data_IF_644554315526
#
_entry.id   IF_644554315526
#
_cell.length_a   1.000
_cell.length_b   1.000
_cell.length_c   1.000
_cell.angle_alpha   90.00
_cell.angle_beta   90.00
_cell.angle_gamma   90.00
#
_symmetry.space_group_name_H-M   'P 1'
#
loop_
_entity.id
_entity.type
_entity.pdbx_description
1 polymer ?
#
# COMPACT_ATOMS: atom_id res chain seq x y z
N UNK A 1 22.07 -8.26 -23.81
CA UNK A 1 21.57 -7.60 -23.12
C UNK A 1 20.37 -8.50 -22.31
N UNK A 2 20.68 -8.33 -20.69
CA UNK A 2 19.49 -9.97 -20.28
C UNK A 2 18.80 -8.71 -19.55
N UNK A 3 17.85 -8.69 -19.54
CA UNK A 3 16.96 -7.38 -18.28
C UNK A 3 17.49 -8.27 -16.92
N UNK A 4 18.52 -7.36 -16.31
CA UNK A 4 18.61 -7.48 -14.86
C UNK A 4 17.59 -7.86 -13.99
N UNK A 5 17.79 -8.83 -13.37
CA UNK A 5 16.24 -9.11 -12.44
C UNK A 5 16.31 -8.40 -11.71
N UNK A 6 15.14 -7.43 -11.31
CA UNK A 6 15.22 -6.83 -10.00
C UNK A 6 14.77 -7.17 -9.19
N UNK A 7 14.39 -8.35 -8.70
CA UNK A 7 13.96 -9.43 -7.62
C UNK A 7 15.17 -9.04 -6.40
N UNK A 8 14.37 -8.68 -5.52
CA UNK A 8 15.21 -8.78 -4.09
C UNK A 8 15.92 -7.87 -3.34
N UNK A 9 16.12 -6.57 -3.77
CA UNK A 9 16.24 -5.44 -2.58
C UNK A 9 15.17 -4.91 -2.46
N UNK A 10 14.78 -4.69 -0.86
CA UNK A 10 14.31 -3.90 -0.44
C UNK A 10 14.53 -2.06 -0.59
N UNK A 11 14.18 -2.03 -1.85
CA UNK A 11 14.73 -0.11 -2.25
C UNK A 11 13.16 0.55 -2.57
N UNK A 12 12.05 0.58 -2.30
CA UNK A 12 10.89 1.47 -1.29
C UNK A 12 11.36 2.44 -0.95
N UNK A 13 10.81 3.91 -1.65
CA UNK A 13 11.45 5.13 -0.82
C UNK A 13 10.62 5.27 0.43
N UNK A 14 9.36 4.48 0.42
CA UNK A 14 8.51 4.27 1.90
C UNK A 14 8.72 2.94 2.88
N UNK A 15 9.61 2.59 3.40
CA UNK A 15 9.92 1.54 4.10
C UNK A 15 9.74 0.29 3.33
N UNK A 16 10.31 0.29 2.05
CA UNK A 16 9.92 -0.38 1.00
C UNK A 16 8.83 -0.66 -0.06
N UNK A 17 8.30 0.05 0.31
CA UNK A 17 6.85 0.63 -0.88
C UNK A 17 7.09 1.69 -1.71
N UNK A 18 7.25 1.14 -3.30
CA UNK A 18 7.87 2.11 -4.73
C UNK A 18 6.82 3.14 -4.58
N UNK A 19 6.98 4.27 -4.83
CA UNK A 19 7.21 5.12 -5.43
C UNK A 19 7.41 5.03 -7.05
N UNK A 20 5.96 5.92 -7.83
CA UNK A 20 5.79 4.73 -9.11
C UNK A 20 6.27 6.06 -9.61
N UNK A 21 6.85 5.67 -11.05
CA UNK A 21 7.03 6.82 -12.57
C UNK A 21 5.87 6.96 -12.80
N UNK A 22 5.64 7.97 -13.40
CA UNK A 22 3.74 8.27 -13.76
C UNK A 22 3.53 6.91 -14.68
N UNK A 23 4.69 7.04 -15.78
CA UNK A 23 4.17 5.46 -16.54
C UNK A 23 3.29 4.64 -15.48
N UNK A 24 3.74 4.00 -15.04
CA UNK A 24 3.69 2.68 -14.07
C UNK A 24 1.94 3.44 -13.55
N UNK A 25 1.67 4.44 -12.83
CA UNK A 25 1.00 5.13 -12.23
C UNK A 25 -0.33 5.49 -13.27
N UNK A 26 -0.11 5.25 -14.42
CA UNK A 26 -1.78 5.87 -15.35
C UNK A 26 -1.09 3.87 -15.89
N UNK A 27 -0.48 3.18 -16.40
CA UNK A 27 -0.51 1.50 -16.50
C UNK A 27 -1.78 0.70 -15.18
N UNK A 28 -1.20 1.04 -14.04
CA UNK A 28 -1.88 0.75 -12.91
C UNK A 28 -3.41 1.30 -12.77
N UNK A 29 -3.43 2.58 -12.86
CA UNK A 29 -4.95 3.10 -13.23
C UNK A 29 -5.43 2.34 -13.89
N UNK A 30 -5.26 2.03 -15.37
CA UNK A 30 -5.78 1.64 -16.71
C UNK A 30 -6.31 0.53 -16.19
N UNK A 31 -5.20 -0.69 -15.42
CA UNK A 31 -5.52 -1.71 -15.15
C UNK A 31 -6.89 -1.73 -14.28
N UNK A 32 -6.79 -0.72 -12.64
CA UNK A 32 -7.78 -1.21 -12.00
C UNK A 32 -9.03 -0.38 -12.67
N UNK A 33 -9.18 0.05 -14.21
CA UNK A 33 -10.64 0.55 -14.91
C UNK A 33 -10.99 -1.03 -15.53
N UNK A 34 -10.43 -1.75 -15.69
CA UNK A 34 -10.55 -2.74 -16.41
C UNK A 34 -11.08 -3.79 -15.16
N UNK A 35 -10.72 -3.92 -13.99
CA UNK A 35 -11.37 -4.34 -13.15
C UNK A 35 -12.59 -3.90 -12.22
N UNK A 36 -12.67 -2.33 -12.43
CA UNK A 36 -14.31 -1.87 -12.35
C UNK A 36 -15.42 -2.97 -12.91
N UNK A 37 -15.48 -3.44 -14.25
CA UNK A 37 -16.43 -4.12 -14.73
C UNK A 37 -16.35 -5.61 -14.69
N UNK A 38 -15.24 -6.34 -14.00
CA UNK A 38 -15.60 -7.36 -13.72
C UNK A 38 -16.54 -8.38 -12.92
N UNK A 39 -17.34 -9.16 -13.02
CA UNK A 39 -18.43 -9.40 -12.06
C UNK A 39 -18.20 -10.03 -10.90
N UNK A 40 -16.63 -10.51 -10.96
CA UNK A 40 -15.89 -11.41 -9.95
C UNK A 40 -14.99 -10.24 -8.74
N UNK A 41 -15.10 -8.93 -9.15
CA UNK A 41 -14.05 -7.96 -8.42
C UNK A 41 -15.19 -6.82 -8.56
N UNK A 42 -14.47 -5.93 -9.36
CA UNK A 42 -15.10 -4.64 -9.16
C UNK A 42 -16.88 -4.66 -9.12
N UNK A 43 -17.65 -5.04 -10.04
CA UNK A 43 -18.98 -5.32 -10.75
C UNK A 43 -19.62 -6.33 -9.07
N UNK A 44 -19.07 -7.20 -8.74
CA UNK A 44 -19.70 -8.14 -7.50
C UNK A 44 -20.14 -7.01 -6.39
N UNK A 45 -21.78 -7.29 -6.43
CA UNK A 45 -22.40 -6.86 -5.46
C UNK A 45 -21.69 -7.25 -3.99
N UNK A 46 -21.55 -8.46 -3.77
CA UNK A 46 -20.58 -9.02 -2.24
C UNK A 46 -19.76 -8.47 -2.05
N UNK A 47 -18.49 -7.96 -2.65
CA UNK A 47 -17.53 -7.40 -2.64
C UNK A 47 -17.48 -5.76 -2.24
N UNK A 48 -18.81 -5.12 -3.20
CA UNK A 48 -19.09 -4.10 -2.96
C UNK A 48 -19.92 -3.58 -1.79
N UNK A 49 -20.57 -4.61 -1.25
CA UNK A 49 -21.25 -4.84 0.21
C UNK A 49 -20.64 -4.50 1.30
N UNK A 50 -19.13 -5.26 1.28
CA UNK A 50 -18.06 -5.21 2.02
C UNK A 50 -16.67 -4.11 2.54
N UNK A 51 -17.34 -3.11 1.45
CA UNK A 51 -16.25 -2.03 1.11
C UNK A 51 -16.88 -0.70 2.28
N UNK A 52 -15.80 -0.13 2.74
CA UNK A 52 -15.60 0.79 3.79
C UNK A 52 -15.04 2.07 3.81
N UNK A 53 -14.94 2.65 4.37
CA UNK A 53 -13.87 4.22 4.85
C UNK A 53 -13.68 4.11 6.35
N UNK A 54 -12.74 4.42 6.43
CA UNK A 54 -12.12 5.13 7.75
C UNK A 54 -11.48 6.63 7.62
N UNK A 55 -11.57 7.70 8.10
CA UNK A 55 -13.31 7.64 8.94
C UNK A 55 -14.34 7.69 7.84
N UNK A 56 -15.59 6.83 8.35
CA UNK A 56 -16.54 6.77 7.84
C UNK A 56 -17.09 8.27 7.06
N UNK A 57 -17.79 8.01 5.49
CA UNK A 57 -17.89 8.79 4.97
C UNK A 57 -16.98 10.11 4.02
N UNK A 58 -15.41 9.68 4.18
CA UNK A 58 -14.62 10.21 3.57
C UNK A 58 -14.00 9.80 2.57
N UNK A 59 -14.15 8.21 2.43
CA UNK A 59 -13.57 7.81 1.24
C UNK A 59 -15.16 7.01 0.38
N UNK A 60 -15.71 6.83 -0.97
CA UNK A 60 -16.19 6.38 -1.43
C UNK A 60 -16.12 4.75 -0.65
N UNK A 61 -17.10 3.83 -0.19
CA UNK A 61 -17.31 2.55 -0.03
C UNK A 61 -17.69 1.61 -1.72
N UNK A 62 -16.22 1.82 -1.80
CA UNK A 62 -16.16 0.85 -3.64
C UNK A 62 -15.11 0.27 -3.86
N UNK A 63 -15.01 -1.03 -4.16
CA UNK A 63 -14.03 -1.77 -4.50
C UNK A 63 -12.88 -1.06 -4.89
N UNK A 64 -13.07 -0.16 -6.24
CA UNK A 64 -12.00 0.19 -6.85
C UNK A 64 -13.14 1.72 -7.33
N UNK A 65 -12.20 2.85 -7.77
CA UNK A 65 -12.70 4.27 -8.19
C UNK A 65 -12.25 5.22 -8.69
N UNK A 66 -12.44 5.61 -9.93
CA UNK A 66 -11.42 6.08 -10.97
C UNK A 66 -11.05 7.71 -10.58
N UNK A 67 -11.29 7.67 -9.52
CA UNK A 67 -10.47 9.30 -8.93
C UNK A 67 -9.57 8.94 -8.29
N UNK A 68 -9.22 7.47 -7.80
CA UNK A 68 -8.40 7.28 -6.82
C UNK A 68 -6.98 6.92 -7.61
N UNK A 69 -5.80 7.50 -7.80
CA UNK A 69 -4.44 7.86 -8.14
C UNK A 69 -3.71 6.86 -7.30
N UNK A 70 -2.95 5.89 -7.61
CA UNK A 70 -1.97 5.11 -6.79
C UNK A 70 -0.84 5.68 -7.88
N UNK A 71 -0.27 6.28 -6.25
CA UNK A 71 1.46 6.66 -6.34
C UNK A 71 2.32 6.09 -5.61
N UNK A 72 2.17 5.06 -4.87
CA UNK A 72 2.65 4.04 -4.09
C UNK A 72 2.73 2.72 -4.23
N UNK A 73 3.47 1.69 -4.14
CA UNK A 73 3.05 -0.08 -4.23
C UNK A 73 3.49 -0.57 -3.19
N UNK A 74 2.93 -1.65 -2.69
CA UNK A 74 3.24 -2.82 -2.32
C UNK A 74 3.91 -3.74 -3.59
N UNK A 75 3.73 -3.37 -4.73
CA UNK A 75 3.68 -4.55 -5.87
C UNK A 75 2.78 -6.04 -5.39
N UNK A 76 2.09 -5.93 -4.56
CA UNK A 76 0.66 -7.16 -4.57
C UNK A 76 -0.69 -6.71 -4.50
N UNK A 77 -0.75 -5.45 -5.39
CA UNK A 77 -2.09 -5.01 -5.63
C UNK A 77 -2.71 -3.89 -4.58
N UNK A 78 -1.72 -3.26 -3.96
CA UNK A 78 -2.21 -2.43 -2.51
C UNK A 78 -1.55 -1.02 -3.12
N UNK A 79 -2.10 -0.13 -2.81
CA UNK A 79 -1.50 1.61 -3.12
C UNK A 79 -1.72 2.27 -1.65
N UNK A 80 -1.06 3.34 -1.78
CA UNK A 80 -1.33 4.57 -1.20
C UNK A 80 -0.87 5.64 -2.41
N UNK A 81 -1.95 6.34 -2.47
CA UNK A 81 -2.25 6.88 -3.35
C UNK A 81 -3.11 8.50 -3.03
N UNK A 82 -3.81 9.50 -3.96
CA UNK A 82 -4.71 10.66 -3.99
C UNK A 82 -6.26 10.08 -4.70
N UNK A 83 -6.84 10.95 -4.09
CA UNK A 83 -8.41 10.29 -3.72
C UNK A 83 -9.08 11.89 -4.42
N UNK A 84 -9.23 12.03 -5.44
CA UNK A 84 -10.07 12.76 -6.46
C UNK A 84 -11.45 12.93 -6.61
N UNK A 85 -11.95 11.94 -6.08
CA UNK A 85 -13.88 11.90 -5.95
C UNK A 85 -13.95 11.32 -4.95
N UNK A 86 -13.96 11.99 -3.44
CA UNK A 86 -14.29 11.65 -1.96
C UNK A 86 -15.73 11.35 -1.81
N UNK A 87 -15.78 10.57 -1.07
CA UNK A 87 -17.09 10.89 -0.53
C UNK A 87 -17.74 12.31 0.86
N UNK A 88 -19.01 12.26 0.93
CA UNK A 88 -19.53 13.74 1.18
C UNK A 88 -18.34 14.80 2.43
N UNK A 89 -18.12 13.48 3.47
CA UNK A 89 -16.89 14.18 4.52
C UNK A 89 -15.66 14.11 4.21
N UNK A 90 -15.08 13.67 3.16
CA UNK A 90 -13.84 13.98 2.51
C UNK A 90 -13.43 15.13 1.61
N UNK A 91 -12.01 15.05 1.40
CA UNK A 91 -11.81 15.98 0.53
C UNK A 91 -11.11 15.97 -0.70
N UNK A 92 -11.16 16.32 -2.13
CA UNK A 92 -10.59 16.11 -3.13
C UNK A 92 -9.12 16.37 -2.95
N UNK A 93 -7.82 15.56 -3.38
CA UNK A 93 -6.55 15.52 -2.47
C UNK A 93 -6.22 14.60 -1.33
N UNK A 94 -7.17 14.14 -0.29
CA UNK A 94 -6.71 13.67 0.37
C UNK A 94 -5.65 12.22 0.40
N UNK A 95 -5.08 11.44 0.92
CA UNK A 95 -4.30 10.89 1.12
C UNK A 95 -4.71 9.44 1.63
N UNK A 96 -5.04 8.39 0.69
CA UNK A 96 -5.84 7.28 1.20
C UNK A 96 -4.54 6.13 1.13
N UNK A 97 -5.34 4.67 1.51
CA UNK A 97 -4.87 3.42 1.85
C UNK A 97 -5.81 2.75 0.95
N UNK A 98 -5.58 1.75 -0.80
CA UNK A 98 -6.39 1.58 -0.81
C UNK A 98 -6.26 0.13 -1.81
N UNK A 99 -6.78 -0.83 -2.44
CA UNK A 99 -6.30 -1.88 -3.07
C UNK A 99 -7.16 -3.05 -3.13
N UNK A 100 -6.56 -4.35 -3.40
CA UNK A 100 -6.83 -5.91 -3.49
C UNK A 100 -6.98 -6.41 -1.95
N UNK A 101 -6.18 -6.04 -1.26
CA UNK A 101 -6.51 -6.45 0.16
C UNK A 101 -7.44 -5.24 1.22
N UNK A 102 -7.56 -4.14 0.42
CA UNK A 102 -8.47 -3.09 1.06
C UNK A 102 -9.60 -2.90 0.99
N UNK A 103 -10.73 -3.88 1.67
CA UNK A 103 -11.75 -3.63 1.78
C UNK A 103 -12.80 -2.36 2.72
N UNK A 104 -11.68 -2.18 3.59
CA UNK A 104 -11.78 -0.88 4.42
C UNK A 104 -10.77 0.02 3.90
N UNK A 105 -10.76 0.77 3.32
CA UNK A 105 -9.75 2.28 2.95
C UNK A 105 -9.88 2.75 3.99
N UNK A 106 -8.12 3.57 4.23
CA UNK A 106 -8.06 4.27 4.93
C UNK A 106 -7.04 5.90 4.78
N UNK A 107 -8.29 6.85 5.27
CA UNK A 107 -7.74 7.89 5.25
C UNK A 107 -6.69 8.38 5.51
N UNK A 108 -5.32 8.82 5.60
CA UNK A 108 -4.06 8.51 6.47
C UNK A 108 -3.93 9.90 7.06
N UNK A 109 -3.86 10.42 8.55
CA UNK A 109 -3.95 11.07 9.36
C UNK A 109 -2.01 11.91 8.36
N UNK A 110 -2.53 13.27 8.90
CA UNK A 110 -1.93 14.38 7.79
C UNK A 110 -1.79 14.41 6.81
N UNK A 111 -3.14 13.50 5.57
CA UNK A 111 -3.55 13.35 4.47
C UNK A 111 -4.34 13.73 4.16
N UNK A 112 -5.56 14.42 4.77
CA UNK A 112 -6.38 14.82 4.63
C UNK A 112 -6.53 16.48 4.01
N UNK A 113 -7.47 17.03 2.94
CA UNK A 113 -8.04 17.73 2.43
C UNK A 113 -7.01 17.94 1.07
N UNK A 114 -7.01 19.57 0.48
CA UNK A 114 -6.21 19.54 -0.75
C UNK A 114 -5.07 19.34 -0.86
N UNK A 115 -4.23 19.85 -0.08
CA UNK A 115 -2.63 19.78 -0.12
C UNK A 115 -2.49 18.37 1.09
N UNK A 116 -3.82 17.10 0.95
CA UNK A 116 -3.52 16.18 1.11
C UNK A 116 -1.64 15.21 1.42
N UNK A 117 -1.26 15.48 -0.31
CA UNK A 117 -0.29 14.38 -0.47
C UNK A 117 1.06 15.41 -0.11
N UNK A 118 0.98 16.78 -0.06
CA UNK A 118 2.08 17.31 0.44
C UNK A 118 2.36 17.30 1.90
N UNK A 119 1.26 17.02 2.99
CA UNK A 119 1.45 17.76 4.09
C UNK A 119 1.49 15.96 4.62
N UNK A 120 1.53 14.58 3.77
CA UNK A 120 1.77 13.31 4.38
C UNK A 120 3.15 13.08 3.87
N UNK A 121 3.80 13.63 2.90
CA UNK A 121 4.97 13.69 2.60
C UNK A 121 5.92 13.85 3.84
N UNK A 122 5.56 15.51 3.96
CA UNK A 122 6.45 16.60 5.12
C UNK A 122 6.29 15.82 6.27
N UNK A 123 5.08 15.52 7.12
CA UNK A 123 4.83 14.47 7.77
C UNK A 123 5.72 13.02 7.88
N UNK A 124 5.96 12.46 6.75
CA UNK A 124 6.85 11.44 6.12
C UNK A 124 8.36 11.83 6.53
N UNK A 125 8.61 13.04 6.39
CA UNK A 125 10.31 13.83 6.10
C UNK A 125 10.49 13.93 7.48
N UNK A 126 9.92 14.25 8.89
CA UNK A 126 9.77 14.57 10.23
C UNK A 126 9.50 13.44 10.98
N UNK A 127 9.06 12.12 10.30
CA UNK A 127 9.36 10.77 11.13
C UNK A 127 10.63 10.09 10.72
N UNK A 128 11.34 10.49 9.30
CA UNK A 128 12.84 10.28 9.03
C UNK A 128 13.81 10.96 9.96
N UNK A 129 13.57 12.44 10.04
CA UNK A 129 14.45 13.46 10.89
C UNK A 129 14.39 12.81 12.44
N UNK A 130 13.17 12.66 12.80
CA UNK A 130 13.28 12.12 14.12
C UNK A 130 13.81 10.82 14.45
N UNK A 131 13.90 9.48 13.41
CA UNK A 131 15.13 8.79 13.93
C UNK A 131 14.51 7.46 14.80
N UNK A 132 12.47 7.70 14.57
CA UNK A 132 12.11 6.70 15.61
C UNK A 132 11.10 6.14 14.45
N UNK A 133 10.72 4.70 15.25
CA UNK A 133 9.80 3.80 14.22
C UNK A 133 10.33 3.04 13.44
N UNK A 134 11.61 3.02 12.57
CA UNK A 134 12.11 2.05 11.88
C UNK A 134 13.79 1.70 12.39
N UNK A 135 14.41 0.79 11.64
CA UNK A 135 15.49 0.00 11.83
C UNK A 135 16.23 0.22 10.82
N UNK A 136 17.93 0.50 10.43
CA UNK A 136 18.04 0.30 8.45
C UNK A 136 18.68 -1.58 8.85
N UNK A 137 18.03 -2.14 7.75
CA UNK A 137 18.70 -3.39 7.82
C UNK A 137 19.98 -3.62 7.77
N UNK A 138 21.26 -4.02 8.27
CA UNK A 138 22.14 -4.51 8.00
C UNK A 138 22.56 -5.67 7.34
N UNK A 139 23.23 -5.35 6.09
CA UNK A 139 23.09 -6.00 5.10
C UNK A 139 24.26 -6.82 5.02
N UNK A 140 24.65 -7.20 6.68
CA UNK A 140 25.79 -8.07 6.60
C UNK A 140 25.39 -9.75 7.17
N UNK A 141 25.57 -10.66 6.77
CA UNK A 141 25.63 -11.95 6.68
C UNK A 141 24.49 -13.13 5.85
N UNK A 142 24.96 -12.91 4.32
CA UNK A 142 25.14 -14.39 3.62
C UNK A 142 26.21 -14.93 3.84
N UNK A 143 26.86 -15.39 4.61
CA UNK A 143 27.31 -16.68 4.34
C UNK A 143 26.57 -18.36 4.11
N UNK A 144 27.38 -18.42 2.52
CA UNK A 144 26.72 -18.92 1.55
C UNK A 144 25.75 -20.51 2.47
N UNK A 145 24.38 -20.43 1.71
CA UNK A 145 24.15 -21.72 1.35
C UNK A 145 23.92 -22.44 -0.03
N UNK A 146 24.40 -23.55 -0.19
CA UNK A 146 24.08 -23.45 -2.09
C UNK A 146 22.94 -23.81 -2.84
N UNK A 147 22.36 -23.33 -3.51
CA UNK A 147 21.48 -24.14 -4.41
C UNK A 147 20.54 -24.96 -4.27
N UNK A 148 18.97 -24.28 -4.35
CA UNK A 148 18.06 -25.55 -5.17
C UNK A 148 17.32 -24.81 -5.98
N UNK A 149 17.53 -25.09 -7.77
CA UNK A 149 16.98 -24.68 -8.74
C UNK A 149 15.36 -25.38 -9.04
N UNK A 150 14.26 -25.00 -8.61
CA UNK A 150 12.76 -25.29 -8.51
C UNK A 150 12.33 -24.53 -9.65
N UNK A 151 12.13 -24.96 -10.53
CA UNK A 151 11.63 -24.25 -12.29
C UNK A 151 10.18 -25.26 -11.96
N UNK A 152 9.69 -24.47 -10.94
CA UNK A 152 8.06 -25.12 -11.03
C UNK A 152 7.24 -23.57 -10.51
N UNK A 153 6.28 -23.02 -11.27
CA UNK A 153 5.31 -23.27 -11.55
C UNK A 153 4.50 -22.03 -12.36
N UNK A 154 4.21 -22.40 -13.44
CA UNK A 154 3.60 -21.05 -14.57
C UNK A 154 2.19 -21.57 -14.38
N UNK A 155 1.88 -22.71 -13.78
CA UNK A 155 0.24 -23.47 -13.45
C UNK A 155 -0.22 -24.08 -12.37
N UNK A 156 -1.67 -23.64 -12.18
CA UNK A 156 -2.78 -24.26 -11.01
C UNK A 156 -2.63 -23.05 -9.78
N UNK A 157 -4.00 -22.87 -9.72
CA UNK A 157 -5.19 -22.89 -9.29
C UNK A 157 -5.14 -23.46 -8.21
N UNK A 158 -6.12 -22.65 -7.44
CA UNK A 158 -7.12 -22.98 -5.95
C UNK A 158 -6.32 -23.66 -4.90
N UNK A 159 -5.61 -23.02 -4.07
CA UNK A 159 -4.93 -23.67 -2.53
C UNK A 159 -3.95 -22.40 -2.23
N UNK A 160 -4.58 -21.51 -1.29
CA UNK A 160 -3.78 -20.78 -0.30
C UNK A 160 -2.54 -21.34 0.22
N UNK A 161 -1.40 -21.74 -0.02
CA UNK A 161 -0.09 -21.85 1.14
C UNK A 161 0.65 -20.09 1.37
N UNK A 162 0.41 -19.04 2.17
CA UNK A 162 1.02 -18.45 2.89
C UNK A 162 2.66 -18.11 2.61
N UNK A 163 3.30 -17.80 1.53
CA UNK A 163 4.53 -17.08 0.95
C UNK A 163 4.82 -16.06 2.06
N UNK A 164 5.99 -16.05 2.98
CA UNK A 164 6.17 -14.88 3.40
C UNK A 164 7.19 -14.66 2.90
N UNK A 165 7.53 -13.14 1.88
CA UNK A 165 8.46 -12.70 1.59
C UNK A 165 9.74 -13.29 2.42
N UNK A 166 10.77 -13.84 1.89
CA UNK A 166 12.34 -13.94 2.41
C UNK A 166 12.79 -12.65 2.70
N UNK A 167 12.80 -12.00 3.12
CA UNK A 167 13.60 -10.78 3.19
C UNK A 167 15.01 -10.50 3.40
N UNK A 168 15.35 -11.00 2.23
CA UNK A 168 16.93 -10.67 2.11
C UNK A 168 17.23 -9.44 2.13
N UNK A 169 18.53 -8.93 3.54
CA UNK A 169 18.73 -7.56 4.01
C UNK A 169 19.31 -6.35 3.06
N UNK A 170 18.46 -5.67 3.72
CA UNK A 170 19.46 -3.84 3.43
C UNK A 170 18.66 -2.58 2.99
N UNK A 171 16.98 -2.76 3.38
CA UNK A 171 16.21 -1.85 3.45
C UNK A 171 15.74 -1.34 4.80
N UNK A 172 15.06 -0.39 4.77
CA UNK A 172 14.45 0.38 5.84
C UNK A 172 13.01 -0.38 6.43
N UNK A 173 13.15 -0.45 7.82
CA UNK A 173 12.14 -1.50 8.24
C UNK A 173 11.77 -0.88 9.46
N UNK A 174 10.45 -1.15 9.79
CA UNK A 174 9.24 -0.93 11.02
C UNK A 174 9.43 -1.73 12.07
N UNK A 175 9.41 -0.94 13.42
CA UNK A 175 10.34 -1.23 14.39
C UNK A 175 9.09 -1.20 15.52
N UNK A 176 9.53 -1.59 16.74
CA UNK A 176 7.95 -1.47 18.07
C UNK A 176 7.26 -2.65 17.65
N UNK A 177 5.69 -2.00 17.63
CA UNK A 177 4.73 -2.73 17.92
C UNK A 177 4.35 -2.87 16.51
N UNK A 178 4.93 -2.47 15.15
CA UNK A 178 4.46 -2.47 13.57
C UNK A 178 5.76 -3.61 13.18
N UNK A 179 6.73 -4.02 14.20
CA UNK A 179 7.56 -4.64 13.37
C UNK A 179 7.50 -6.35 13.09
N UNK A 180 7.59 -6.03 11.51
CA UNK A 180 7.47 -7.09 11.02
C UNK A 180 5.84 -7.25 10.41
N UNK A 181 5.19 -5.79 10.42
CA UNK A 181 4.23 -5.82 9.35
C UNK A 181 4.00 -5.11 8.08
N UNK A 182 2.98 -5.59 7.40
CA UNK A 182 3.07 -4.83 5.86
C UNK A 182 2.83 -3.22 6.20
N UNK A 183 3.53 -2.32 5.07
CA UNK A 183 3.97 -0.69 5.31
C UNK A 183 2.35 0.03 5.49
N UNK A 184 1.46 -0.50 4.70
CA UNK A 184 -0.10 -0.44 4.19
C UNK A 184 -0.79 -0.49 5.48
N UNK A 185 -0.44 -1.46 6.06
CA UNK A 185 -1.54 -1.90 7.39
C UNK A 185 -1.07 -1.15 8.40
N UNK A 186 0.05 -0.64 8.48
CA UNK A 186 0.46 -0.10 9.65
C UNK A 186 0.59 1.25 8.99
N UNK A 187 0.61 1.61 8.69
CA UNK A 187 0.27 3.23 8.52
C UNK A 187 -1.52 3.14 8.21
N UNK A 188 -2.38 2.53 7.84
CA UNK A 188 -3.78 2.33 8.14
C UNK A 188 -4.10 2.33 9.87
N UNK A 189 -3.06 2.04 10.80
CA UNK A 189 -3.92 1.52 11.79
C UNK A 189 -3.16 2.88 12.32
N UNK A 190 -2.00 3.03 11.98
CA UNK A 190 -1.69 4.56 12.57
C UNK A 190 -2.84 5.60 12.87
N UNK A 191 -2.98 5.70 11.24
CA UNK A 191 -3.34 6.68 11.03
C UNK A 191 -5.36 6.38 11.53
N UNK A 192 -5.94 5.28 11.75
CA UNK A 192 -7.40 5.17 12.78
C UNK A 192 -7.17 5.24 13.63
N UNK A 193 -5.81 4.94 14.46
CA UNK A 193 -5.51 5.36 15.77
C UNK A 193 -5.69 6.73 16.05
N UNK A 194 -5.11 7.54 15.23
CA UNK A 194 -5.14 8.94 15.01
C UNK A 194 -6.04 9.83 14.78
N UNK A 195 -7.14 9.02 14.09
CA UNK A 195 -8.46 9.93 14.17
C UNK A 195 -9.80 9.48 15.34
N UNK A 196 -9.25 8.31 15.93
CA UNK A 196 -10.15 7.81 17.20
C UNK A 196 -9.57 8.61 18.38
N UNK A 197 -8.12 9.20 18.49
CA UNK A 197 -7.62 10.05 19.97
C UNK A 197 -8.21 11.68 19.43
N UNK A 198 -8.57 12.05 17.87
CA UNK A 198 -9.15 13.20 17.64
C UNK A 198 -10.69 13.38 17.63
N UNK A 199 -11.39 12.22 17.97
CA UNK A 199 -12.61 11.87 18.20
C UNK A 199 -13.86 11.87 17.17
N UNK A 200 -13.08 11.80 15.88
CA UNK A 200 -13.97 11.71 14.78
C UNK A 200 -13.78 10.76 14.23
N UNK A 201 -13.61 9.28 14.97
CA UNK A 201 -14.30 8.24 15.06
C UNK A 201 -14.88 7.45 16.81
#
# INVERSE_FOLDING_TARGET
>A
QEPESAAGCSEGLFFGLTLLPLEDVVEEWRFWREVDEDPATGASATLRAMQSSIPPGWIRAEYSQRGWLPLVADKAGNYLGVDMNPDAKGSAGQVIVFGRDFDTKVALWRGEGEAGWARWLASFVEELEAGEGFELGNGDGSEGEEDDVGYDSYFFDGTAAKGGARDIGGGIRLTGEYKGWPVLEALADRSMRRWIDAGIM
#
